data_IF_941042469077
#
_entry.id   IF_941042469077
#
_cell.length_a   1.000
_cell.length_b   1.000
_cell.length_c   1.000
_cell.angle_alpha   90.00
_cell.angle_beta   90.00
_cell.angle_gamma   90.00
#
_symmetry.space_group_name_H-M   'P 1'
#
loop_
_entity.id
_entity.type
_entity.pdbx_description
1 polymer ?
#
# COMPACT_ATOMS: atom_id res chain seq x y z
N UNK A 1 8.69 -11.47 2.78
CA UNK A 1 9.21 -11.00 2.48
C UNK A 1 9.31 -9.31 3.50
N UNK A 2 8.42 -9.29 4.24
CA UNK A 2 9.16 -8.12 5.56
C UNK A 2 9.82 -8.78 6.22
N UNK A 3 10.62 -10.12 6.34
CA UNK A 3 11.68 -10.26 7.28
C UNK A 3 12.78 -9.98 6.71
N UNK A 4 12.86 -9.59 4.96
CA UNK A 4 14.10 -9.65 4.16
C UNK A 4 14.56 -8.01 4.27
N UNK A 5 13.21 -7.26 4.33
CA UNK A 5 13.18 -5.73 4.38
C UNK A 5 13.54 -5.64 6.05
N UNK A 6 13.34 -6.39 7.05
CA UNK A 6 14.26 -6.62 8.42
C UNK A 6 15.41 -6.41 8.46
N UNK A 7 15.83 -7.93 7.90
CA UNK A 7 17.11 -8.17 7.78
C UNK A 7 18.28 -7.27 6.89
N UNK A 8 17.58 -6.56 5.97
CA UNK A 8 17.90 -5.10 5.27
C UNK A 8 18.42 -4.01 5.89
N UNK A 9 17.84 -3.78 7.49
CA UNK A 9 17.27 -2.36 8.43
C UNK A 9 16.59 -1.47 8.01
N UNK A 10 15.63 -1.82 7.26
CA UNK A 10 14.36 -1.10 6.95
C UNK A 10 13.30 -1.61 8.32
N UNK A 11 12.68 -0.80 8.84
CA UNK A 11 11.84 -0.62 10.12
C UNK A 11 10.65 -1.00 8.98
N UNK A 12 9.60 -2.07 9.06
CA UNK A 12 8.17 -1.77 8.46
C UNK A 12 7.21 -2.01 9.44
N UNK A 13 6.45 -0.86 9.28
CA UNK A 13 5.13 -1.20 10.27
C UNK A 13 3.64 -1.56 8.99
N UNK A 14 3.17 -2.71 8.91
CA UNK A 14 2.45 -2.89 7.91
C UNK A 14 0.77 -2.38 9.39
N UNK A 15 -0.10 -1.43 8.32
CA UNK A 15 -1.58 -1.11 8.70
C UNK A 15 -2.19 -2.09 8.00
N UNK A 16 -3.64 -2.42 9.16
CA UNK A 16 -4.60 -3.53 8.61
C UNK A 16 -5.66 -3.03 8.16
N UNK A 17 -6.72 -3.57 7.77
CA UNK A 17 -8.35 -3.20 8.18
C UNK A 17 -8.93 -4.35 8.67
N UNK A 18 -9.49 -4.69 9.76
CA UNK A 18 -10.17 -4.89 10.20
C UNK A 18 -11.66 -5.61 9.44
N UNK A 19 -11.45 -6.20 8.72
CA UNK A 19 -12.38 -6.73 7.10
C UNK A 19 -12.17 -7.96 7.13
N UNK A 20 -12.98 -8.85 7.27
CA UNK A 20 -13.10 -10.45 6.67
C UNK A 20 -12.46 -11.38 8.11
N UNK A 21 -11.68 -12.10 7.70
CA UNK A 21 -10.75 -12.72 8.58
C UNK A 21 -9.51 -12.54 8.39
N UNK A 22 -9.01 -11.23 8.18
CA UNK A 22 -7.95 -10.93 7.57
C UNK A 22 -7.02 -10.67 9.45
N UNK A 23 -7.70 -10.32 9.82
CA UNK A 23 -6.28 -9.92 11.65
C UNK A 23 -6.32 -11.57 11.59
N UNK A 24 -7.06 -12.02 11.83
CA UNK A 24 -6.53 -14.04 12.12
C UNK A 24 -5.38 -14.41 11.21
N UNK A 25 -5.87 -14.14 9.41
CA UNK A 25 -4.30 -14.62 9.16
C UNK A 25 -3.49 -13.54 9.31
N UNK A 26 -3.06 -12.15 9.47
CA UNK A 26 -1.81 -11.92 9.91
C UNK A 26 -1.47 -12.22 11.49
N UNK A 27 -2.49 -12.58 12.28
CA UNK A 27 -1.88 -13.11 13.43
C UNK A 27 -1.17 -14.82 13.16
N UNK A 28 -2.01 -15.62 12.44
CA UNK A 28 -1.48 -16.79 12.35
C UNK A 28 -0.22 -16.16 11.39
N UNK A 29 0.05 -15.44 10.65
CA UNK A 29 1.34 -15.22 9.95
C UNK A 29 2.45 -15.14 10.57
N UNK A 30 2.41 -14.09 12.09
CA UNK A 30 2.95 -13.80 13.33
C UNK A 30 3.54 -12.22 12.38
N UNK A 31 2.51 -11.37 11.77
CA UNK A 31 2.90 -10.10 11.37
C UNK A 31 2.35 -9.08 12.01
N UNK A 32 3.49 -8.17 12.89
CA UNK A 32 3.19 -7.20 13.59
C UNK A 32 2.40 -5.82 12.39
N UNK A 33 0.88 -6.13 12.86
CA UNK A 33 -0.09 -5.24 12.01
C UNK A 33 -1.02 -4.47 13.10
N UNK A 34 -0.96 -3.34 12.57
CA UNK A 34 -1.75 -1.94 13.45
C UNK A 34 -3.03 -1.78 12.55
N UNK A 35 -4.19 -2.42 13.44
CA UNK A 35 -5.49 -2.09 13.02
C UNK A 35 -5.98 -0.99 12.80
N UNK A 36 -6.08 -0.16 11.57
CA UNK A 36 -6.20 1.21 11.66
C UNK A 36 -7.75 1.21 11.40
N UNK A 37 -9.17 0.77 11.11
CA UNK A 37 -10.50 0.61 11.27
C UNK A 37 -10.94 -0.81 11.10
N UNK A 38 -12.44 -1.01 11.67
CA UNK A 38 -12.87 -2.02 11.50
C UNK A 38 -14.33 -1.28 9.85
N UNK A 39 -14.59 -2.79 9.26
CA UNK A 39 -15.53 -2.78 8.60
C UNK A 39 -17.01 -2.13 9.21
N UNK A 40 -17.72 -1.60 9.13
CA UNK A 40 -18.84 -1.21 9.33
C UNK A 40 -20.31 -1.53 8.79
N UNK A 41 -21.20 -1.40 8.74
CA UNK A 41 -22.47 -2.11 8.68
C UNK A 41 -22.75 -0.77 7.88
N UNK A 42 -24.08 -0.76 6.76
CA UNK A 42 -24.64 0.66 6.73
C UNK A 42 -23.88 1.96 5.96
N UNK A 43 -24.36 2.41 5.31
CA UNK A 43 -24.27 4.00 4.61
C UNK A 43 -23.42 4.57 5.45
N UNK A 44 -23.87 4.88 6.85
CA UNK A 44 -23.41 6.10 7.25
C UNK A 44 -22.24 5.40 7.92
N UNK A 45 -22.34 4.36 8.47
CA UNK A 45 -21.21 3.40 9.19
C UNK A 45 -19.70 3.31 8.53
N UNK A 46 -20.05 3.42 6.78
CA UNK A 46 -19.27 3.32 5.63
C UNK A 46 -18.57 4.68 5.71
N UNK A 47 -19.49 5.17 5.55
CA UNK A 47 -18.74 6.37 5.40
C UNK A 47 -18.20 7.18 6.76
N UNK A 48 -18.22 6.88 7.89
CA UNK A 48 -17.62 7.37 9.51
C UNK A 48 -16.55 6.68 9.35
N UNK A 49 -16.37 5.27 9.00
CA UNK A 49 -15.26 4.27 8.90
C UNK A 49 -14.01 4.64 8.02
N UNK A 50 -14.54 5.44 6.70
CA UNK A 50 -13.51 6.04 5.57
C UNK A 50 -12.91 7.52 6.46
N UNK A 51 -13.66 8.33 6.68
CA UNK A 51 -13.07 9.41 7.90
C UNK A 51 -12.14 8.82 8.64
N UNK A 52 -12.07 7.39 9.56
CA UNK A 52 -11.79 7.02 10.72
C UNK A 52 -10.24 6.48 10.18
N UNK A 53 -10.73 5.87 9.17
CA UNK A 53 -9.27 5.24 8.38
C UNK A 53 -8.13 6.51 7.62
N UNK A 54 -9.01 7.48 7.37
CA UNK A 54 -8.17 8.15 6.77
C UNK A 54 -7.10 9.04 7.69
N UNK A 55 -8.17 9.10 8.89
CA UNK A 55 -7.61 10.01 10.32
C UNK A 55 -6.56 9.13 10.37
N UNK A 56 -6.35 7.67 10.94
CA UNK A 56 -5.38 7.43 11.75
C UNK A 56 -4.68 6.84 10.70
N UNK A 57 -4.64 6.77 9.51
CA UNK A 57 -3.84 6.22 8.67
C UNK A 57 -2.96 7.60 8.74
N UNK A 58 -3.44 9.10 8.35
CA UNK A 58 -2.50 9.99 8.72
C UNK A 58 -1.88 10.19 10.00
N UNK A 59 -2.25 9.90 11.39
CA UNK A 59 -1.66 9.54 12.11
C UNK A 59 -0.43 8.47 12.42
N UNK A 60 -0.70 7.77 11.93
CA UNK A 60 -0.17 6.47 11.84
C UNK A 60 1.51 6.82 10.79
N UNK A 61 0.62 7.41 10.19
CA UNK A 61 2.36 8.04 8.81
C UNK A 61 2.67 8.95 9.77
N UNK A 62 2.52 9.53 10.38
CA UNK A 62 3.22 11.50 11.33
C UNK A 62 4.04 10.39 12.15
N UNK A 63 3.33 9.56 12.87
CA UNK A 63 4.03 8.90 14.42
C UNK A 63 5.36 8.25 13.63
N UNK A 64 5.30 7.40 12.69
CA UNK A 64 6.13 6.22 11.94
C UNK A 64 7.34 6.76 10.94
N UNK A 65 7.00 8.33 10.28
CA UNK A 65 7.32 9.13 9.55
C UNK A 65 8.17 7.81 8.32
N UNK A 66 7.01 7.47 7.44
CA UNK A 66 7.96 6.84 6.15
C UNK A 66 8.56 7.41 5.73
N UNK A 67 9.41 6.31 4.93
CA UNK A 67 10.26 7.38 3.41
C UNK A 67 9.78 7.03 2.63
N UNK A 68 9.06 5.73 2.47
CA UNK A 68 8.40 4.86 1.46
C UNK A 68 7.14 4.63 1.94
N UNK A 69 6.56 4.29 1.20
CA UNK A 69 4.88 3.71 1.10
C UNK A 69 4.77 1.90 0.12
N UNK A 70 4.26 1.28 0.83
CA UNK A 70 3.68 0.71 -0.15
C UNK A 70 2.31 0.34 0.13
N UNK A 71 1.42 0.03 -1.25
CA UNK A 71 -0.04 0.11 -1.00
C UNK A 71 -0.65 -1.20 -1.71
N UNK A 72 -1.46 -1.79 -1.29
CA UNK A 72 -2.53 -2.20 -2.33
C UNK A 72 -3.65 -1.90 -2.61
N UNK A 73 -4.32 -1.21 -3.56
CA UNK A 73 -5.56 -0.84 -3.88
C UNK A 73 -6.10 0.23 -2.39
N UNK A 74 -5.39 1.03 -2.02
CA UNK A 74 -5.77 1.71 -0.76
C UNK A 74 -5.86 3.04 -1.19
N UNK A 75 -6.95 4.06 -1.21
CA UNK A 75 -7.13 5.55 -1.11
C UNK A 75 -6.45 6.27 -0.42
N UNK A 76 -6.94 5.70 1.05
CA UNK A 76 -6.35 6.25 1.99
C UNK A 76 -4.77 7.00 2.55
N UNK A 77 -4.31 6.10 2.04
CA UNK A 77 -2.24 5.81 2.56
C UNK A 77 -2.15 7.02 1.15
N UNK A 78 -2.73 6.74 -0.19
CA UNK A 78 -2.07 7.10 -1.03
C UNK A 78 -2.38 9.08 -1.38
N UNK A 79 -3.85 9.36 -0.64
CA UNK A 79 -3.54 10.39 -0.15
C UNK A 79 -3.22 11.17 0.57
N UNK A 80 -2.99 10.33 1.94
CA UNK A 80 -1.91 10.89 2.82
C UNK A 80 -0.33 10.84 2.73
N UNK A 81 -0.06 9.65 1.34
CA UNK A 81 1.46 9.78 1.06
C UNK A 81 1.50 11.36 0.28
N UNK A 82 0.60 11.27 -0.84
CA UNK A 82 0.66 12.53 -1.34
C UNK A 82 0.63 13.55 -0.99
N UNK A 83 0.30 13.89 0.05
CA UNK A 83 -0.40 14.92 1.59
C UNK A 83 1.12 15.47 1.79
N UNK A 84 1.66 14.46 2.39
CA UNK A 84 3.10 14.49 2.63
C UNK A 84 4.41 14.00 2.43
N UNK A 85 3.94 14.16 0.83
CA UNK A 85 5.20 14.18 0.03
C UNK A 85 6.13 12.99 0.12
N UNK A 86 5.52 12.18 0.54
CA UNK A 86 5.94 10.40 1.01
C UNK A 86 5.98 9.94 -0.85
N UNK A 87 6.59 9.24 -1.76
CA UNK A 87 6.44 8.40 -2.54
C UNK A 87 5.72 7.09 -2.29
N UNK A 88 4.63 6.80 -2.86
CA UNK A 88 3.91 5.64 -2.58
C UNK A 88 4.05 4.68 -3.83
N UNK A 89 4.11 3.51 -3.68
CA UNK A 89 4.19 2.43 -4.94
C UNK A 89 2.85 1.86 -4.58
N UNK A 90 2.03 2.01 -5.76
CA UNK A 90 0.96 0.96 -5.46
C UNK A 90 0.69 0.12 -6.69
N UNK A 91 0.18 -1.35 -5.77
CA UNK A 91 0.00 -2.77 -6.93
C UNK A 91 -1.29 -2.65 -7.05
N UNK A 92 -1.44 -2.56 -8.26
CA UNK A 92 -2.90 -2.79 -8.88
C UNK A 92 -3.15 -4.48 -9.57
N UNK A 93 -3.92 -4.74 -9.35
CA UNK A 93 -4.09 -6.17 -9.56
C UNK A 93 -5.37 -6.68 -10.48
N UNK A 94 -6.70 -5.76 -10.00
CA UNK A 94 -8.04 -5.73 -10.71
C UNK A 94 -8.10 -4.98 -11.99
N UNK A 95 -8.72 -5.06 -12.85
CA UNK A 95 -8.90 -3.77 -13.94
C UNK A 95 -10.63 -3.22 -13.51
N UNK A 96 -11.19 -3.90 -12.78
CA UNK A 96 -12.88 -3.74 -13.15
C UNK A 96 -12.89 -2.30 -11.84
N UNK A 97 -12.33 -2.24 -10.63
CA UNK A 97 -12.54 -1.30 -9.88
C UNK A 97 -12.45 0.53 -10.37
N UNK A 98 -12.62 0.53 -11.17
CA UNK A 98 -12.23 2.07 -12.22
C UNK A 98 -12.48 2.82 -11.18
N UNK A 99 -13.61 3.11 -10.88
CA UNK A 99 -14.31 4.34 -9.77
C UNK A 99 -12.97 4.79 -8.97
N UNK A 100 -12.49 3.24 -8.27
CA UNK A 100 -12.14 3.78 -6.75
C UNK A 100 -10.50 3.85 -7.66
N UNK A 101 -10.01 3.09 -8.50
CA UNK A 101 -8.99 3.82 -9.14
C UNK A 101 -8.58 5.36 -9.48
N UNK A 102 -9.60 5.64 -9.86
CA UNK A 102 -9.20 7.26 -10.60
C UNK A 102 -9.31 7.69 -9.40
N UNK A 103 -9.45 7.61 -7.95
CA UNK A 103 -9.42 8.44 -6.64
C UNK A 103 -8.07 8.32 -6.06
N UNK A 104 -7.29 6.80 -6.73
CA UNK A 104 -5.75 7.15 -5.92
C UNK A 104 -4.78 7.05 -6.60
N UNK A 105 -4.97 6.52 -7.72
CA UNK A 105 -3.91 6.24 -9.08
C UNK A 105 -3.64 8.32 -9.45
N UNK A 106 -4.24 9.01 -9.47
CA UNK A 106 -3.18 9.82 -9.73
C UNK A 106 -2.47 10.56 -8.51
N UNK A 107 -2.43 10.20 -7.66
CA UNK A 107 -1.63 10.47 -6.67
C UNK A 107 -0.83 9.83 -6.14
N UNK A 108 -0.70 8.50 -6.74
CA UNK A 108 -0.11 7.31 -6.57
C UNK A 108 1.50 8.27 -7.62
N UNK A 109 3.30 8.01 -6.43
CA UNK A 109 4.07 8.36 -7.31
C UNK A 109 4.96 7.29 -8.45
N UNK A 110 4.00 6.09 -8.24
CA UNK A 110 4.20 4.67 -8.91
C UNK A 110 3.34 3.81 -8.59
N UNK A 111 2.77 3.32 -10.08
CA UNK A 111 1.88 1.94 -9.99
C UNK A 111 2.58 1.18 -10.95
N UNK A 112 2.61 -0.60 -10.35
CA UNK A 112 3.10 -1.67 -10.10
C UNK A 112 1.75 -2.52 -10.71
N UNK A 113 1.76 -2.81 -12.04
CA UNK A 113 1.02 -3.87 -12.63
C UNK A 113 1.39 -5.34 -13.03
N UNK A 114 0.59 -6.44 -13.23
CA UNK A 114 0.99 -7.50 -13.42
C UNK A 114 1.11 -7.44 -15.32
N UNK A 115 1.56 -8.28 -15.55
CA UNK A 115 1.91 -8.35 -17.09
C UNK A 115 0.87 -8.84 -17.81
N UNK A 116 -0.22 -9.16 -17.19
CA UNK A 116 -1.40 -9.34 -17.73
C UNK A 116 -2.93 -8.43 -17.65
N UNK A 117 -2.27 -7.25 -17.44
CA UNK A 117 -2.64 -5.86 -17.15
C UNK A 117 -3.21 -5.09 -17.75
N UNK A 118 -3.98 -4.54 -19.01
CA UNK A 118 -4.38 -4.16 -20.13
C UNK A 118 -4.14 -2.70 -20.46
N UNK A 119 -4.45 -2.26 -19.38
CA UNK A 119 -4.72 -0.62 -18.62
C UNK A 119 -3.49 0.05 -18.72
N UNK A 120 -3.09 0.77 -19.37
CA UNK A 120 -2.29 1.80 -18.93
C UNK A 120 -2.51 3.29 -18.32
N UNK A 121 -1.63 3.74 -17.15
CA UNK A 121 -2.47 4.42 -16.62
C UNK A 121 -1.15 5.99 -16.42
N UNK A 122 -0.63 5.78 -17.58
CA UNK A 122 0.58 6.76 -17.84
C UNK A 122 1.83 6.28 -17.83
N UNK A 123 3.07 7.69 -17.75
CA UNK A 123 4.02 7.32 -17.49
C UNK A 123 4.39 6.86 -15.94
N UNK A 124 3.57 7.27 -14.68
CA UNK A 124 3.99 6.15 -13.67
C UNK A 124 3.62 4.76 -13.87
N UNK A 125 3.06 4.40 -14.52
CA UNK A 125 2.54 2.63 -14.88
C UNK A 125 3.98 1.73 -14.58
N UNK A 126 4.35 1.18 -14.33
CA UNK A 126 5.35 -0.15 -14.71
C UNK A 126 4.74 -1.53 -14.56
N UNK A 127 4.57 -1.92 -15.77
CA UNK A 127 4.30 -3.56 -15.70
C UNK A 127 5.44 -4.57 -15.12
N UNK A 128 4.88 -5.48 -13.94
CA UNK A 128 5.85 -6.33 -13.91
C UNK A 128 6.42 -7.20 -14.77
N UNK A 129 7.12 -7.68 -15.79
CA UNK A 129 7.29 -8.79 -16.47
C UNK A 129 7.91 -10.02 -15.44
N UNK A 130 8.11 -10.01 -14.31
CA UNK A 130 8.83 -11.03 -13.90
C UNK A 130 8.17 -11.04 -12.33
N UNK A 131 7.49 -12.44 -12.34
CA UNK A 131 6.74 -13.17 -11.12
C UNK A 131 7.97 -12.62 -9.93
N UNK A 132 7.10 -11.62 -8.85
CA UNK A 132 7.41 -10.73 -7.65
C UNK A 132 6.92 -11.47 -6.22
N UNK A 133 7.65 -11.91 -5.21
CA UNK A 133 6.97 -11.99 -3.92
C UNK A 133 5.97 -10.77 -3.63
N UNK A 134 5.64 -9.84 -4.53
CA UNK A 134 4.62 -8.93 -4.34
C UNK A 134 3.26 -9.25 -4.65
N UNK A 135 3.35 -10.53 -5.41
CA UNK A 135 2.07 -11.07 -5.74
C UNK A 135 1.25 -11.57 -5.02
N UNK A 136 2.22 -12.30 -3.66
CA UNK A 136 1.78 -13.06 -2.83
C UNK A 136 0.72 -11.91 -1.81
N UNK A 137 1.21 -11.27 -2.08
CA UNK A 137 0.94 -9.63 -0.89
C UNK A 137 -0.78 -8.94 -1.28
N UNK A 138 -1.19 -8.98 -2.90
CA UNK A 138 -2.54 -8.83 -3.59
C UNK A 138 -3.55 -9.90 -3.20
N UNK A 139 -3.41 -11.29 -2.62
CA UNK A 139 -4.34 -11.78 -1.80
C UNK A 139 -4.63 -11.10 -0.81
N UNK A 140 -3.42 -10.47 0.52
CA UNK A 140 -4.03 -9.67 1.66
C UNK A 140 -4.59 -8.71 0.89
N UNK A 141 -5.94 -8.52 0.18
CA UNK A 141 -5.85 -7.10 -0.70
C UNK A 141 -6.69 -6.15 -0.02
N UNK A 142 -6.44 -6.23 1.45
CA UNK A 142 -6.34 -4.49 2.32
C UNK A 142 -5.19 -4.00 3.12
N UNK A 143 -3.92 -4.90 3.22
CA UNK A 143 -2.68 -4.85 3.92
C UNK A 143 -2.02 -3.29 3.21
N UNK A 144 -1.92 -2.51 4.05
CA UNK A 144 -1.24 -0.98 4.06
C UNK A 144 0.54 -1.14 4.65
N UNK A 145 1.25 -1.10 3.91
CA UNK A 145 2.70 -1.07 4.40
C UNK A 145 2.98 0.39 4.41
N UNK A 146 4.17 0.79 5.74
CA UNK A 146 4.71 1.84 5.81
C UNK A 146 6.17 1.37 6.07
N UNK A 147 7.23 1.81 5.68
CA UNK A 147 8.69 1.46 5.10
C UNK A 147 9.41 2.95 5.63
N UNK A 148 10.23 2.80 6.88
CA UNK A 148 11.04 3.56 7.03
C UNK A 148 12.60 3.27 7.23
N UNK A 149 13.14 3.39 6.81
CA UNK A 149 14.66 3.13 5.96
C UNK A 149 15.72 4.43 6.08
N UNK A 150 16.48 4.79 6.46
CA UNK A 150 17.47 5.71 6.78
C UNK A 150 18.43 5.57 4.69
N UNK A 151 18.34 4.50 4.71
CA UNK A 151 19.17 3.55 3.48
C UNK A 151 18.61 3.47 2.30
N UNK A 152 17.33 2.86 2.12
CA UNK A 152 16.45 2.48 1.42
C UNK A 152 15.85 2.78 0.21
N UNK A 153 15.44 4.30 0.72
CA UNK A 153 14.98 5.24 -0.22
C UNK A 153 15.93 5.65 -1.44
N UNK A 154 16.68 5.55 -1.24
CA UNK A 154 18.34 6.28 -2.19
C UNK A 154 18.29 4.53 -2.85
N UNK A 155 18.10 3.39 -2.90
CA UNK A 155 18.28 1.59 -3.58
C UNK A 155 17.12 1.71 -3.95
N UNK A 156 15.87 1.66 -3.43
CA UNK A 156 14.80 1.73 -4.35
C UNK A 156 14.53 2.53 -5.37
N UNK A 157 14.63 3.98 -5.13
CA UNK A 157 14.98 4.87 -6.14
C UNK A 157 15.55 4.27 -7.46
N UNK A 158 17.37 3.80 -7.55
CA UNK A 158 18.00 3.33 -8.26
C UNK A 158 17.70 2.20 -8.89
N UNK A 159 17.02 1.33 -8.62
CA UNK A 159 16.44 -0.18 -8.83
C UNK A 159 15.04 -0.92 -9.68
N UNK A 160 14.58 0.56 -8.80
CA UNK A 160 12.98 0.67 -9.36
C UNK A 160 13.03 1.58 -10.64
N UNK A 161 13.41 2.30 -10.98
CA UNK A 161 13.57 3.69 -11.51
C UNK A 161 14.52 3.13 -13.07
N UNK A 162 15.21 2.24 -12.67
CA UNK A 162 15.82 1.51 -13.92
C UNK A 162 15.44 0.83 -14.58
N UNK A 163 14.16 0.85 -15.44
CA UNK A 163 13.66 0.06 -16.86
C UNK A 163 12.98 1.11 -17.49
N UNK A 164 13.79 2.10 -17.92
CA UNK A 164 13.91 2.77 -19.32
C UNK A 164 13.81 2.13 -20.82
#
# INVERSE_FOLDING_TARGET
MLRRLELRGATVKVLSRDKDVMLSLLDELGCDHLCISRARKGYLGTLFELLVREWRTFIAVLRFRPTLVLSAHSVAITHVAWLMRIPCIVHEDTEFATLQQRLFLPFASKIVTTTSYYKDWGPANCALTRWNPLHTFTHLSSSLILLSSRNMASRLRSRMWCFG
#
